data_IF_575385362472
#
_entry.id   IF_575385362472
#
_cell.length_a   1.000
_cell.length_b   1.000
_cell.length_c   1.000
_cell.angle_alpha   90.00
_cell.angle_beta   90.00
_cell.angle_gamma   90.00
#
_symmetry.space_group_name_H-M   'P 1'
#
loop_
_entity.id
_entity.type
_entity.pdbx_description
1 polymer ?
#
# COMPACT_ATOMS: atom_id res chain seq x y z
N UNK A 1 18.82 -22.17 -1.82
CA UNK A 1 18.53 -22.06 -0.08
C UNK A 1 19.96 -21.24 0.73
N UNK A 2 20.94 -21.63 0.19
CA UNK A 2 22.34 -20.72 1.07
C UNK A 2 22.59 -19.31 0.38
N UNK A 3 21.92 -18.79 -0.10
CA UNK A 3 21.84 -17.19 -0.10
C UNK A 3 20.80 -16.67 1.17
N UNK A 4 19.52 -17.02 1.08
CA UNK A 4 18.91 -16.50 2.14
C UNK A 4 19.12 -16.27 3.72
N UNK A 5 20.29 -17.33 4.00
CA UNK A 5 20.67 -17.56 5.41
C UNK A 5 21.94 -16.23 5.70
N UNK A 6 22.26 -15.99 4.73
CA UNK A 6 23.69 -14.95 4.96
C UNK A 6 22.80 -13.08 5.15
N UNK A 7 21.92 -13.09 4.35
CA UNK A 7 20.67 -11.99 5.08
C UNK A 7 20.32 -12.00 6.62
N UNK A 8 20.32 -12.90 6.85
CA UNK A 8 19.88 -13.22 8.25
C UNK A 8 21.13 -12.87 9.66
N UNK A 9 21.91 -13.08 8.81
CA UNK A 9 23.19 -12.96 10.09
C UNK A 9 23.84 -11.29 9.62
N UNK A 10 23.78 -10.91 9.41
CA UNK A 10 23.76 -9.65 9.35
C UNK A 10 23.15 -8.72 10.21
N UNK A 11 21.93 -9.37 10.63
CA UNK A 11 21.10 -8.07 11.49
C UNK A 11 21.29 -8.35 12.82
N UNK A 12 22.25 -9.20 12.67
CA UNK A 12 22.74 -9.11 15.10
C UNK A 12 23.90 -9.05 14.79
N UNK A 13 24.73 -8.24 14.43
CA UNK A 13 26.24 -8.21 14.75
C UNK A 13 26.17 -6.49 15.12
N UNK A 14 24.74 -5.55 15.16
CA UNK A 14 25.14 -4.19 15.74
C UNK A 14 24.29 -3.40 16.87
N UNK A 15 24.06 -5.22 17.71
CA UNK A 15 23.79 -4.95 19.07
C UNK A 15 24.33 -5.09 20.20
N UNK A 16 26.02 -4.91 20.12
CA UNK A 16 27.28 -5.27 20.90
C UNK A 16 28.09 -4.18 21.19
N UNK A 17 27.99 -2.60 21.35
CA UNK A 17 29.08 -2.17 21.87
C UNK A 17 28.32 -1.11 22.88
N UNK A 18 28.15 -1.58 23.91
CA UNK A 18 27.58 -1.03 25.47
C UNK A 18 28.81 -1.12 25.97
N UNK A 19 29.96 -0.21 25.99
CA UNK A 19 30.84 -0.28 27.15
C UNK A 19 31.78 1.29 27.12
N UNK A 20 31.17 1.66 29.06
CA UNK A 20 31.25 3.18 29.27
C UNK A 20 32.41 3.49 29.32
N UNK A 21 32.56 5.23 28.85
CA UNK A 21 32.52 6.25 29.71
C UNK A 21 32.05 7.40 29.74
N UNK A 22 31.66 8.31 30.18
CA UNK A 22 30.73 8.94 30.45
C UNK A 22 31.15 10.40 29.14
N UNK A 23 30.86 10.07 27.64
CA UNK A 23 31.74 10.76 26.94
C UNK A 23 30.37 12.09 26.87
N UNK A 24 30.54 13.00 27.14
CA UNK A 24 30.10 14.23 26.51
C UNK A 24 29.40 14.39 25.25
N UNK A 25 28.28 13.67 24.75
CA UNK A 25 27.56 13.68 23.28
C UNK A 25 27.63 15.36 22.73
N UNK A 26 28.15 15.60 21.53
CA UNK A 26 27.83 16.61 20.69
C UNK A 26 26.97 16.64 19.73
N UNK A 27 25.62 17.23 19.90
CA UNK A 27 24.96 17.44 18.84
C UNK A 27 25.01 18.68 17.90
N UNK A 28 24.65 18.15 16.89
CA UNK A 28 24.65 19.84 15.59
C UNK A 28 23.50 19.59 15.53
N UNK A 29 22.96 21.36 15.76
CA UNK A 29 21.53 21.50 15.18
C UNK A 29 21.22 22.59 14.81
N UNK A 30 20.19 22.42 14.10
CA UNK A 30 19.58 23.33 12.56
C UNK A 30 18.94 24.07 12.68
N UNK A 31 18.57 25.69 13.23
CA UNK A 31 17.29 26.41 13.50
C UNK A 31 17.17 26.88 11.62
N UNK A 32 15.97 26.82 11.88
CA UNK A 32 15.24 26.78 10.78
C UNK A 32 14.41 28.56 10.97
N UNK A 33 14.59 29.76 10.06
CA UNK A 33 14.27 30.99 10.24
C UNK A 33 12.33 30.77 9.84
N UNK A 34 11.74 30.52 10.29
CA UNK A 34 10.10 29.79 10.14
C UNK A 34 9.51 31.26 9.48
N UNK A 35 9.95 32.26 10.36
CA UNK A 35 8.95 33.54 9.95
C UNK A 35 9.76 34.80 10.17
N UNK A 36 11.16 34.75 9.46
CA UNK A 36 11.59 36.54 9.57
C UNK A 36 11.55 36.66 7.97
N UNK A 37 10.54 37.37 7.46
CA UNK A 37 10.26 38.26 6.23
C UNK A 37 12.24 39.21 6.61
N UNK A 38 13.32 38.35 6.01
CA UNK A 38 14.24 39.43 6.04
C UNK A 38 15.29 38.05 6.05
N UNK A 39 15.13 36.93 6.50
CA UNK A 39 16.51 35.23 6.52
C UNK A 39 16.93 35.98 7.92
N UNK A 40 17.93 35.32 8.47
CA UNK A 40 19.05 35.84 9.50
C UNK A 40 19.40 37.20 9.36
N UNK A 41 19.71 37.95 10.92
CA UNK A 41 20.02 39.08 10.60
C UNK A 41 21.32 39.22 9.86
N UNK A 42 22.13 40.26 9.28
CA UNK A 42 23.06 39.82 8.40
C UNK A 42 24.59 39.65 9.52
N UNK A 43 24.15 40.18 11.09
CA UNK A 43 24.98 40.00 12.02
C UNK A 43 24.85 38.68 12.54
N UNK A 44 25.31 37.36 12.45
CA UNK A 44 25.30 36.37 13.35
C UNK A 44 25.78 36.66 14.56
N UNK A 45 26.75 37.29 14.95
CA UNK A 45 27.01 37.98 16.36
C UNK A 45 26.17 38.18 17.53
N UNK A 46 24.70 38.27 16.74
CA UNK A 46 23.31 38.60 17.31
C UNK A 46 22.53 37.49 17.54
N UNK A 47 22.44 36.47 17.33
CA UNK A 47 21.82 35.27 17.80
C UNK A 47 22.60 34.03 18.65
N UNK A 48 22.02 33.84 19.65
CA UNK A 48 22.71 32.89 20.77
C UNK A 48 21.61 32.06 21.12
N UNK A 49 21.84 30.61 21.19
CA UNK A 49 21.52 29.51 21.97
C UNK A 49 21.46 29.34 23.15
N UNK A 50 21.29 29.57 24.73
CA UNK A 50 21.44 29.75 25.76
C UNK A 50 20.57 28.38 26.30
N UNK A 51 21.09 27.88 27.30
CA UNK A 51 20.35 26.62 28.03
C UNK A 51 19.34 27.04 29.32
N UNK A 52 18.33 26.64 29.18
CA UNK A 52 17.29 27.72 30.03
C UNK A 52 17.52 27.49 31.69
N UNK A 53 17.71 28.68 32.46
CA UNK A 53 18.51 28.78 33.52
C UNK A 53 19.96 28.27 34.04
N UNK A 54 20.58 28.41 32.63
CA UNK A 54 22.51 28.88 32.99
C UNK A 54 22.45 29.99 32.23
N UNK A 55 23.81 30.48 32.66
CA UNK A 55 24.56 31.51 31.66
C UNK A 55 25.41 30.82 30.60
N UNK A 56 25.52 29.93 30.13
CA UNK A 56 25.61 28.66 28.73
C UNK A 56 25.11 28.66 27.90
N UNK A 57 25.61 29.38 26.56
CA UNK A 57 25.05 30.35 25.14
C UNK A 57 26.30 29.77 24.58
N UNK A 58 25.56 29.41 23.32
CA UNK A 58 26.12 29.01 22.12
C UNK A 58 25.88 30.06 20.99
N UNK A 59 27.06 30.22 20.18
CA UNK A 59 26.76 31.08 18.71
C UNK A 59 26.10 30.58 18.12
N UNK A 60 24.94 30.68 17.21
CA UNK A 60 24.20 30.35 16.08
C UNK A 60 25.15 30.85 14.62
N UNK A 61 25.43 29.87 13.36
CA UNK A 61 25.89 29.87 12.57
C UNK A 61 25.26 31.21 11.55
N UNK A 62 25.47 31.76 10.44
CA UNK A 62 24.74 32.54 9.75
C UNK A 62 23.74 31.58 8.91
N UNK A 63 24.16 30.44 9.14
CA UNK A 63 22.88 29.58 8.42
C UNK A 63 22.21 28.76 8.72
N UNK A 64 22.20 29.16 10.74
CA UNK A 64 21.11 28.37 11.73
C UNK A 64 22.17 27.57 12.28
N UNK A 65 23.10 26.37 12.13
CA UNK A 65 23.86 25.62 12.62
C UNK A 65 24.39 26.08 14.31
N UNK A 66 23.70 25.35 15.13
CA UNK A 66 25.15 25.17 16.52
C UNK A 66 25.19 24.12 16.59
N UNK A 67 26.21 23.68 17.59
CA UNK A 67 26.65 22.59 18.45
C UNK A 67 26.74 22.41 20.06
N UNK A 68 25.66 21.71 20.44
CA UNK A 68 25.52 21.43 22.01
C UNK A 68 26.57 20.42 22.52
N UNK A 69 26.96 20.33 23.55
CA UNK A 69 27.28 19.41 24.47
C UNK A 69 26.03 19.62 25.63
N UNK A 70 25.82 17.78 25.55
CA UNK A 70 24.48 17.72 26.18
C UNK A 70 25.20 16.69 27.54
N UNK A 71 24.66 17.10 28.65
CA UNK A 71 25.37 16.66 29.71
C UNK A 71 24.59 15.22 29.65
N UNK A 72 25.41 13.76 29.97
CA UNK A 72 25.30 12.78 29.65
C UNK A 72 23.87 12.10 30.78
N UNK A 73 23.29 13.08 31.80
CA UNK A 73 22.40 12.45 32.67
C UNK A 73 20.57 12.92 32.33
N UNK A 74 20.70 14.07 31.18
CA UNK A 74 19.26 14.56 30.78
C UNK A 74 18.77 13.67 29.83
N UNK A 75 17.32 13.39 29.72
CA UNK A 75 17.08 12.93 28.44
C UNK A 75 16.42 13.62 27.51
N UNK A 76 16.37 15.08 28.25
CA UNK A 76 15.56 16.38 27.44
C UNK A 76 16.64 17.28 27.86
N UNK A 77 16.47 18.64 26.49
CA UNK A 77 17.08 19.85 27.37
C UNK A 77 16.21 20.63 26.55
N UNK A 78 16.24 22.15 27.47
CA UNK A 78 15.14 23.08 27.31
C UNK A 78 16.09 24.16 26.92
N UNK A 79 16.51 24.83 25.58
CA UNK A 79 17.37 25.64 24.86
C UNK A 79 16.64 26.96 25.46
N UNK A 80 16.83 28.50 25.04
CA UNK A 80 16.45 29.30 24.37
C UNK A 80 16.99 30.22 23.45
N UNK A 81 15.94 30.56 22.48
CA UNK A 81 17.21 31.81 21.88
C UNK A 81 17.22 32.93 22.18
N UNK A 82 18.22 33.77 22.14
CA UNK A 82 18.28 35.22 22.46
C UNK A 82 18.13 35.58 21.66
N UNK A 83 17.95 36.72 20.93
CA UNK A 83 18.26 37.66 20.00
C UNK A 83 18.46 38.96 20.68
N UNK A 84 18.95 39.56 20.58
CA UNK A 84 19.29 40.79 20.92
C UNK A 84 18.19 42.60 20.16
N UNK A 85 17.02 41.47 19.61
CA UNK A 85 15.89 42.73 18.84
C UNK A 85 14.55 42.11 19.57
N UNK A 86 13.94 40.70 19.69
CA UNK A 86 13.12 40.19 20.07
C UNK A 86 12.62 38.59 21.34
N UNK A 87 12.07 38.67 21.99
CA UNK A 87 11.50 37.89 23.18
C UNK A 87 12.25 36.45 23.27
N UNK A 88 12.36 35.81 24.30
CA UNK A 88 12.87 34.74 25.03
C UNK A 88 11.42 33.74 24.24
N UNK A 89 12.01 32.41 23.53
CA UNK A 89 11.65 31.00 22.61
C UNK A 89 12.05 30.02 23.68
N UNK A 90 11.21 29.41 24.03
CA UNK A 90 11.92 28.05 24.48
C UNK A 90 12.34 26.94 23.49
N UNK A 91 12.27 25.83 23.57
CA UNK A 91 13.01 25.28 22.44
C UNK A 91 13.59 23.76 22.85
N UNK A 92 12.73 22.44 23.17
CA UNK A 92 12.96 21.38 23.65
C UNK A 92 14.00 20.67 22.59
N UNK A 93 15.06 19.94 22.97
CA UNK A 93 15.61 18.82 22.19
C UNK A 93 15.99 17.61 23.10
N UNK A 94 15.29 16.28 22.06
CA UNK A 94 15.25 15.40 22.67
C UNK A 94 16.78 14.61 22.49
N UNK A 95 17.54 13.78 23.63
CA UNK A 95 18.70 13.49 23.76
C UNK A 95 19.01 11.83 22.88
N UNK A 96 17.89 11.65 22.87
CA UNK A 96 17.57 10.02 22.12
C UNK A 96 18.06 9.75 20.54
N UNK A 97 18.03 11.00 19.80
CA UNK A 97 18.71 10.63 18.25
C UNK A 97 20.08 11.18 18.13
N UNK A 98 20.73 10.74 17.58
CA UNK A 98 22.47 10.83 16.57
C UNK A 98 21.99 11.78 15.60
N UNK A 99 20.69 12.38 15.42
CA UNK A 99 20.40 13.25 14.21
C UNK A 99 20.29 14.44 13.76
N UNK A 100 20.20 15.71 13.13
CA UNK A 100 20.29 16.73 13.13
C UNK A 100 18.44 16.85 13.56
N UNK A 101 18.21 17.55 14.91
CA UNK A 101 16.76 18.17 15.06
C UNK A 101 16.71 19.59 14.53
N UNK A 102 15.42 18.73 13.89
CA UNK A 102 14.64 20.19 13.28
C UNK A 102 13.85 20.69 14.35
N UNK A 103 13.75 22.21 14.93
CA UNK A 103 13.17 22.95 15.65
C UNK A 103 12.30 23.62 14.47
N UNK A 104 10.90 23.64 14.95
CA UNK A 104 10.50 24.60 14.29
C UNK A 104 9.34 25.03 15.19
N UNK A 105 8.99 26.45 15.03
CA UNK A 105 8.58 28.09 15.84
C UNK A 105 7.35 28.19 15.38
N UNK A 106 6.31 27.80 16.30
CA UNK A 106 4.72 28.30 15.50
C UNK A 106 3.94 29.39 16.49
N UNK A 107 4.75 29.85 17.41
CA UNK A 107 4.52 30.75 18.81
C UNK A 107 4.78 32.32 18.56
N UNK A 108 4.94 32.72 17.28
CA UNK A 108 4.32 33.87 17.22
C UNK A 108 3.44 34.63 16.56
N UNK A 109 2.34 34.56 16.37
CA UNK A 109 1.11 34.69 16.03
C UNK A 109 1.18 36.58 16.80
N UNK A 110 1.62 37.56 15.81
CA UNK A 110 1.06 38.61 16.48
C UNK A 110 -0.12 39.53 16.11
N UNK A 111 -1.01 39.81 17.30
CA UNK A 111 -2.46 40.14 16.89
C UNK A 111 -2.68 41.15 15.88
N UNK A 112 -3.34 40.53 14.83
CA UNK A 112 -4.14 41.71 13.93
C UNK A 112 -5.63 41.03 13.58
N UNK A 113 -6.66 41.65 14.05
CA UNK A 113 -7.72 41.02 13.11
C UNK A 113 -8.29 40.98 12.32
N UNK A 114 -8.28 40.19 11.44
CA UNK A 114 -8.67 39.85 10.00
C UNK A 114 -8.83 38.77 9.99
N UNK A 115 -10.35 38.19 9.38
CA UNK A 115 -11.03 37.09 9.20
C UNK A 115 -10.14 35.86 9.56
N UNK A 116 -10.80 34.26 9.51
CA UNK A 116 -10.04 33.14 9.54
C UNK A 116 -10.51 32.54 8.27
N UNK A 117 -9.38 33.24 7.14
CA UNK A 117 -8.64 32.42 6.33
C UNK A 117 -8.03 31.63 6.65
N UNK A 118 -8.58 30.65 7.21
CA UNK A 118 -8.23 29.39 7.42
C UNK A 118 -6.99 28.82 6.45
N UNK A 119 -5.81 29.28 5.72
CA UNK A 119 -4.78 28.70 4.88
C UNK A 119 -4.73 27.39 5.35
N UNK A 120 -4.74 26.40 4.40
CA UNK A 120 -4.27 24.83 4.79
C UNK A 120 -2.91 24.40 4.44
N UNK A 121 -1.93 25.13 5.28
CA UNK A 121 -0.85 24.67 5.47
C UNK A 121 -0.02 24.35 7.02
N UNK A 122 -0.61 23.65 7.91
CA UNK A 122 0.02 23.23 9.32
C UNK A 122 0.17 21.18 8.73
N UNK A 123 0.98 21.36 8.48
CA UNK A 123 1.77 19.67 8.08
C UNK A 123 2.27 18.81 9.35
N UNK A 124 1.09 18.25 10.45
CA UNK A 124 1.23 17.75 11.29
C UNK A 124 -0.11 17.07 12.17
N UNK A 125 -1.01 16.86 10.97
CA UNK A 125 -2.05 15.48 11.79
C UNK A 125 -1.50 14.33 10.37
N UNK A 126 -0.20 14.03 11.55
CA UNK A 126 0.04 12.29 10.96
C UNK A 126 -0.70 11.52 11.58
N UNK A 127 -2.23 11.82 11.02
CA UNK A 127 -2.95 10.11 11.69
C UNK A 127 -2.36 9.19 10.67
N UNK A 128 -1.21 8.62 11.35
CA UNK A 128 -1.38 7.62 10.56
C UNK A 128 -1.62 6.63 11.71
N UNK A 129 -2.49 5.88 11.29
CA UNK A 129 -3.57 5.64 12.16
C UNK A 129 -3.13 3.90 12.13
N UNK A 130 -2.50 3.47 13.14
CA UNK A 130 -1.94 2.34 13.57
C UNK A 130 -2.45 0.74 13.12
N UNK A 131 -3.73 1.18 12.87
CA UNK A 131 -4.50 0.30 11.96
C UNK A 131 -5.66 0.75 11.27
N UNK A 132 -6.17 0.40 10.46
CA UNK A 132 -7.25 0.77 9.58
C UNK A 132 -8.17 -0.44 8.98
N UNK A 133 -9.34 -0.51 8.19
CA UNK A 133 -9.95 -1.58 6.91
C UNK A 133 -10.36 -0.30 6.16
N UNK A 134 -9.77 -0.96 4.74
CA UNK A 134 -10.48 -0.69 3.63
C UNK A 134 -11.43 -1.82 3.34
N UNK A 135 -12.62 -1.17 2.26
CA UNK A 135 -13.29 -1.41 0.91
C UNK A 135 -12.92 -1.23 0.04
N UNK A 136 -12.56 -2.24 -0.96
CA UNK A 136 -12.11 -1.82 -2.26
C UNK A 136 -13.13 -2.34 -3.05
N UNK A 137 -13.28 -1.63 -4.85
CA UNK A 137 -13.73 -2.11 -6.07
C UNK A 137 -12.68 -1.51 -6.72
N UNK A 138 -12.75 -2.83 -8.00
CA UNK A 138 -11.87 -2.91 -9.11
C UNK A 138 -11.97 -3.44 -10.14
N UNK A 139 -11.07 -3.59 -11.57
CA UNK A 139 -11.09 -4.27 -12.41
C UNK A 139 -10.18 -4.83 -12.38
N UNK A 140 -9.73 -5.89 -12.88
CA UNK A 140 -7.99 -7.00 -12.99
C UNK A 140 -8.41 -7.27 -14.34
N UNK A 141 -7.63 -6.39 -15.46
CA UNK A 141 -7.18 -6.97 -16.56
C UNK A 141 -6.28 -7.81 -17.09
N UNK A 142 -5.70 -8.85 -15.93
CA UNK A 142 -4.80 -9.96 -16.23
C UNK A 142 -5.30 -10.74 -17.10
N UNK A 143 -4.77 -10.84 -17.92
CA UNK A 143 -5.11 -12.02 -19.48
C UNK A 143 -5.11 -13.38 -18.83
N UNK A 144 -5.83 -14.45 -18.72
CA UNK A 144 -5.11 -15.99 -19.06
C UNK A 144 -5.57 -16.72 -20.38
N UNK A 145 -5.35 -17.41 -20.61
CA UNK A 145 -5.46 -18.21 -21.75
C UNK A 145 -5.82 -19.43 -21.70
N UNK A 146 -7.18 -19.95 -21.94
CA UNK A 146 -7.68 -21.60 -21.89
C UNK A 146 -7.49 -22.00 -23.19
N UNK A 147 -6.18 -22.22 -23.81
CA UNK A 147 -5.69 -22.45 -25.89
C UNK A 147 -5.73 -23.77 -25.42
N UNK A 148 -4.99 -24.18 -24.40
CA UNK A 148 -4.88 -25.94 -23.81
C UNK A 148 -6.16 -26.60 -24.26
N UNK A 149 -7.27 -25.72 -23.75
CA UNK A 149 -8.44 -26.63 -23.48
C UNK A 149 -9.55 -26.68 -25.14
N UNK A 150 -9.30 -26.08 -26.39
CA UNK A 150 -9.97 -26.64 -27.26
C UNK A 150 -10.44 -27.65 -27.78
N UNK A 151 -9.82 -28.63 -27.31
CA UNK A 151 -10.11 -30.13 -27.58
C UNK A 151 -11.03 -30.83 -26.75
N UNK A 152 -11.19 -29.95 -25.27
CA UNK A 152 -12.36 -30.63 -24.60
C UNK A 152 -13.35 -29.73 -24.83
N UNK A 153 -13.73 -28.43 -25.23
CA UNK A 153 -15.13 -27.87 -25.27
C UNK A 153 -14.67 -27.38 -27.13
N UNK A 154 -16.43 -27.32 -26.69
CA UNK A 154 -17.31 -27.32 -28.83
C UNK A 154 -16.76 -25.67 -28.76
N UNK A 155 -16.32 -25.10 -30.00
CA UNK A 155 -16.03 -24.31 -30.51
C UNK A 155 -16.65 -22.55 -29.70
N UNK A 156 -18.09 -22.97 -29.62
CA UNK A 156 -18.69 -21.96 -28.85
C UNK A 156 -18.69 -21.69 -27.57
N UNK A 157 -18.71 -22.52 -26.64
CA UNK A 157 -18.00 -23.05 -25.34
C UNK A 157 -16.75 -22.34 -24.71
N UNK A 158 -15.67 -22.57 -25.79
CA UNK A 158 -14.13 -22.24 -25.76
C UNK A 158 -14.15 -20.64 -25.99
N UNK A 159 -14.79 -19.99 -27.14
CA UNK A 159 -15.33 -18.81 -27.15
C UNK A 159 -15.74 -18.51 -26.14
N UNK A 160 -16.69 -18.53 -25.78
CA UNK A 160 -17.90 -17.86 -24.65
C UNK A 160 -16.64 -18.62 -23.30
N UNK A 161 -15.72 -19.09 -23.08
CA UNK A 161 -14.59 -18.89 -21.87
C UNK A 161 -14.15 -18.23 -22.13
N UNK A 162 -13.29 -17.74 -23.01
CA UNK A 162 -12.36 -17.14 -23.60
C UNK A 162 -12.82 -15.78 -23.60
N UNK A 163 -13.68 -15.40 -24.16
CA UNK A 163 -14.19 -13.64 -23.69
C UNK A 163 -14.71 -13.51 -22.97
N UNK A 164 -15.21 -14.27 -21.69
CA UNK A 164 -14.82 -14.02 -20.20
C UNK A 164 -13.95 -13.30 -19.53
N UNK A 165 -12.95 -13.78 -20.01
CA UNK A 165 -11.50 -14.21 -19.28
C UNK A 165 -11.28 -12.85 -19.78
N UNK A 166 -11.38 -11.20 -20.52
CA UNK A 166 -10.71 -10.27 -20.53
C UNK A 166 -10.62 -9.01 -19.29
N UNK A 167 -11.67 -9.06 -18.43
CA UNK A 167 -11.34 -8.38 -17.27
C UNK A 167 -12.45 -8.66 -16.32
N UNK A 168 -11.99 -8.82 -15.13
CA UNK A 168 -13.05 -9.54 -13.85
C UNK A 168 -13.17 -7.66 -12.91
N UNK A 169 -14.33 -7.80 -12.39
CA UNK A 169 -14.58 -7.10 -11.41
C UNK A 169 -14.39 -7.74 -10.35
N UNK A 170 -13.52 -6.53 -9.28
CA UNK A 170 -13.41 -6.82 -7.71
C UNK A 170 -13.55 -6.63 -6.90
N UNK A 171 -13.81 -6.96 -5.45
CA UNK A 171 -14.14 -6.47 -4.36
C UNK A 171 -12.68 -7.16 -3.51
N UNK A 172 -12.30 -5.93 -2.28
CA UNK A 172 -11.22 -6.49 -1.73
C UNK A 172 -11.93 -5.97 -0.18
N UNK A 173 -11.74 -6.59 0.98
CA UNK A 173 -11.72 -6.26 2.43
C UNK A 173 -10.33 -6.13 2.45
N UNK A 174 -9.75 -5.26 3.82
CA UNK A 174 -8.54 -5.10 3.51
C UNK A 174 -8.23 -4.76 4.99
N UNK A 175 -7.47 -4.98 5.43
CA UNK A 175 -7.31 -4.75 7.67
C UNK A 175 -5.56 -4.26 7.04
N UNK A 176 -5.13 -3.04 7.55
CA UNK A 176 -3.77 -2.53 7.55
C UNK A 176 -3.79 -2.03 9.21
N UNK A 177 -2.51 -2.74 9.60
CA UNK A 177 -1.33 -2.74 11.13
C UNK A 177 -0.13 -1.51 10.29
N UNK A 178 0.16 -0.58 11.13
CA UNK A 178 1.34 0.06 10.39
C UNK A 178 1.58 0.20 9.21
N UNK A 179 2.48 -0.67 8.80
CA UNK A 179 2.65 -0.57 7.29
C UNK A 179 2.54 -2.06 6.25
N UNK A 180 1.88 -2.66 7.32
CA UNK A 180 1.40 -3.99 7.11
C UNK A 180 -0.02 -3.91 6.49
N UNK A 181 -0.12 -4.72 5.37
CA UNK A 181 -1.52 -4.78 4.40
C UNK A 181 -1.90 -6.52 4.66
N UNK A 182 -3.27 -6.25 4.72
CA UNK A 182 -3.59 -8.11 4.43
C UNK A 182 -5.13 -7.89 3.98
N UNK A 183 -5.53 -8.51 3.01
CA UNK A 183 -6.40 -8.44 2.29
C UNK A 183 -7.07 -9.73 1.63
N UNK A 184 -8.41 -10.05 1.42
CA UNK A 184 -9.26 -11.01 1.21
C UNK A 184 -9.91 -10.08 -0.13
N UNK A 185 -10.11 -10.78 -1.51
CA UNK A 185 -10.57 -10.49 -2.59
C UNK A 185 -11.01 -11.54 -3.28
N UNK A 186 -12.59 -11.07 -3.97
CA UNK A 186 -13.16 -11.64 -4.67
C UNK A 186 -12.96 -11.25 -5.97
N UNK A 187 -13.63 -11.90 -7.03
CA UNK A 187 -13.81 -11.19 -8.05
C UNK A 187 -14.77 -12.11 -9.32
N UNK A 188 -15.52 -11.28 -10.48
CA UNK A 188 -16.62 -11.95 -11.31
C UNK A 188 -16.35 -11.49 -12.40
N UNK A 189 -16.56 -12.55 -13.11
CA UNK A 189 -17.05 -11.66 -14.87
C UNK A 189 -17.85 -12.96 -15.28
N UNK A 190 -19.44 -12.86 -15.70
CA UNK A 190 -20.12 -13.43 -16.44
C UNK A 190 -20.87 -12.88 -18.00
N UNK A 191 -20.45 -14.38 -18.29
CA UNK A 191 -21.63 -14.04 -19.83
C UNK A 191 -22.42 -15.24 -19.63
N UNK A 192 -23.86 -14.57 -20.67
CA UNK A 192 -24.95 -15.38 -20.69
C UNK A 192 -25.00 -15.22 -22.65
N UNK A 193 -25.27 -16.05 -23.32
CA UNK A 193 -25.74 -16.25 -24.50
C UNK A 193 -26.24 -17.37 -24.73
N UNK A 194 -27.64 -16.67 -25.53
CA UNK A 194 -28.70 -18.00 -25.93
C UNK A 194 -28.41 -18.16 -27.63
N UNK A 195 -27.95 -19.13 -28.26
CA UNK A 195 -27.57 -19.62 -29.38
C UNK A 195 -28.42 -20.60 -29.71
N UNK A 196 -29.13 -20.59 -31.04
CA UNK A 196 -29.41 -21.89 -32.10
C UNK A 196 -30.39 -23.29 -31.01
N UNK A 197 -31.06 -22.45 -29.98
CA UNK A 197 -31.70 -23.01 -29.00
C UNK A 197 -30.86 -23.54 -27.78
N UNK A 198 -29.70 -23.17 -27.91
CA UNK A 198 -28.30 -24.16 -26.37
C UNK A 198 -28.40 -22.52 -25.80
N UNK A 199 -28.46 -22.57 -24.46
CA UNK A 199 -28.15 -21.48 -23.78
C UNK A 199 -27.07 -21.76 -23.46
N UNK A 200 -25.45 -20.74 -23.63
CA UNK A 200 -24.63 -21.09 -22.28
C UNK A 200 -24.50 -19.38 -21.56
N UNK A 201 -23.48 -20.14 -20.27
CA UNK A 201 -23.45 -19.64 -19.24
C UNK A 201 -22.02 -19.52 -18.85
N UNK A 202 -21.30 -18.66 -19.13
CA UNK A 202 -19.93 -18.41 -18.90
C UNK A 202 -19.51 -17.85 -17.51
N UNK A 203 -19.02 -18.23 -16.82
CA UNK A 203 -18.42 -17.49 -15.14
C UNK A 203 -17.53 -18.01 -15.33
N UNK A 204 -16.70 -16.31 -14.45
CA UNK A 204 -15.27 -16.98 -14.03
C UNK A 204 -15.00 -15.97 -12.72
N UNK A 205 -15.21 -16.72 -11.75
CA UNK A 205 -14.25 -16.22 -10.26
C UNK A 205 -13.24 -15.90 -10.01
N UNK A 206 -12.54 -15.39 -9.03
CA UNK A 206 -11.32 -15.45 -8.70
C UNK A 206 -11.66 -15.07 -6.83
N UNK A 207 -10.63 -15.80 -5.94
CA UNK A 207 -10.78 -15.35 -4.74
C UNK A 207 -9.51 -14.96 -4.86
N UNK A 208 -8.81 -14.60 -3.70
CA UNK A 208 -7.55 -13.66 -3.48
C UNK A 208 -7.14 -13.77 -2.16
N UNK A 209 -5.51 -13.77 -1.89
CA UNK A 209 -5.52 -13.56 -0.48
C UNK A 209 -4.01 -12.93 -0.48
N UNK A 210 -4.01 -11.45 0.03
CA UNK A 210 -2.92 -10.54 -0.17
C UNK A 210 -2.52 -10.32 0.73
N UNK A 211 -0.96 -10.14 0.96
CA UNK A 211 0.14 -9.60 2.35
C UNK A 211 0.94 -8.39 1.51
N UNK A 212 0.82 -7.24 1.79
CA UNK A 212 1.65 -6.22 1.65
C UNK A 212 2.19 -5.59 2.84
N UNK A 213 3.51 -4.92 2.10
CA UNK A 213 3.69 -3.88 2.95
C UNK A 213 4.22 -2.68 2.17
N UNK A 214 4.13 -1.26 2.95
CA UNK A 214 4.01 0.09 2.39
C UNK A 214 5.35 0.51 2.07
N UNK A 215 5.88 0.51 1.13
CA UNK A 215 7.36 1.25 1.45
C UNK A 215 7.02 2.55 1.18
N UNK A 216 5.89 3.21 0.74
CA UNK A 216 5.81 4.90 0.84
C UNK A 216 4.36 4.79 1.35
N UNK A 217 4.51 5.22 2.67
CA UNK A 217 2.88 6.33 2.87
C UNK A 217 2.96 7.56 3.37
N UNK A 218 2.51 8.49 2.37
CA UNK A 218 2.54 9.60 2.70
C UNK A 218 0.92 9.54 2.72
N UNK A 219 0.36 11.50 3.33
CA UNK A 219 -0.83 11.55 3.47
C UNK A 219 -2.15 11.73 2.30
N UNK A 220 -0.99 11.49 1.01
CA UNK A 220 -1.68 11.80 -0.86
C UNK A 220 -1.19 11.08 -1.41
N UNK A 221 -0.01 10.02 -0.80
CA UNK A 221 0.20 8.60 -2.03
C UNK A 221 0.76 7.60 -0.74
N UNK A 222 0.60 6.38 -1.48
CA UNK A 222 0.78 4.71 -1.01
C UNK A 222 1.38 4.42 -2.28
N UNK A 223 2.39 3.88 -1.51
CA UNK A 223 3.52 2.53 -2.52
C UNK A 223 3.51 0.95 -1.53
N UNK A 224 2.82 0.05 -2.16
CA UNK A 224 2.50 -1.38 -1.31
C UNK A 224 3.10 -2.47 -2.45
N UNK A 225 4.42 -2.86 -1.96
CA UNK A 225 4.85 -4.28 -2.48
C UNK A 225 3.86 -5.32 -1.92
N UNK A 226 4.09 -6.32 -2.59
CA UNK A 226 2.31 -6.99 -2.03
C UNK A 226 2.92 -8.90 -2.71
N UNK A 227 3.01 -9.75 -2.45
CA UNK A 227 2.33 -11.01 -2.54
C UNK A 227 0.75 -11.60 -2.44
N UNK A 228 0.27 -12.25 -3.49
CA UNK A 228 -1.11 -12.79 -3.38
C UNK A 228 -0.99 -13.93 -3.53
N UNK A 229 -2.15 -14.88 -2.94
CA UNK A 229 -2.44 -16.66 -3.50
C UNK A 229 -3.79 -16.08 -3.93
N UNK A 230 -3.61 -16.29 -5.44
CA UNK A 230 -5.45 -16.21 -6.29
C UNK A 230 -5.74 -17.69 -6.73
N UNK A 231 -7.06 -17.82 -6.31
CA UNK A 231 -7.12 -19.24 -6.87
C UNK A 231 -8.64 -18.75 -7.59
N UNK A 232 -8.60 -19.21 -9.90
CA UNK A 232 -8.87 -18.56 -10.20
C UNK A 232 -9.95 -20.00 -10.53
N UNK A 233 -11.36 -19.51 -10.90
CA UNK A 233 -12.10 -20.46 -11.80
C UNK A 233 -13.22 -20.30 -12.75
N UNK A 234 -12.89 -21.21 -13.46
CA UNK A 234 -13.93 -20.60 -15.01
C UNK A 234 -14.97 -21.40 -14.84
N UNK A 235 -16.04 -21.54 -15.38
CA UNK A 235 -17.37 -22.37 -15.51
C UNK A 235 -18.13 -21.87 -16.86
N UNK A 236 -18.00 -23.48 -17.87
CA UNK A 236 -19.40 -22.83 -18.45
C UNK A 236 -20.26 -24.12 -17.88
N UNK A 237 -21.54 -23.79 -18.70
CA UNK A 237 -22.58 -24.66 -18.29
C UNK A 237 -23.37 -24.08 -19.72
N UNK A 238 -23.30 -25.25 -20.39
CA UNK A 238 -24.46 -25.20 -21.66
C UNK A 238 -25.55 -26.21 -21.84
N UNK A 239 -26.51 -26.05 -22.03
CA UNK A 239 -28.04 -26.84 -22.11
C UNK A 239 -28.83 -27.04 -23.00
N UNK A 240 -30.08 -26.96 -23.43
CA UNK A 240 -31.17 -27.10 -24.27
C UNK A 240 -32.09 -26.27 -23.49
N UNK A 241 -32.95 -25.55 -24.20
CA UNK A 241 -34.16 -24.94 -23.40
C UNK A 241 -35.11 -26.21 -24.01
N UNK A 242 -35.64 -26.43 -22.31
CA UNK A 242 -37.11 -27.13 -22.49
C UNK A 242 -38.04 -27.81 -22.85
N UNK A 243 -37.46 -27.80 -24.04
CA UNK A 243 -38.04 -28.74 -25.75
C UNK A 243 -37.05 -29.35 -26.22
N UNK A 244 -36.04 -30.44 -26.32
CA UNK A 244 -35.52 -31.38 -27.34
C UNK A 244 -36.63 -32.36 -27.24
N UNK A 245 -36.45 -33.04 -28.53
CA UNK A 245 -37.18 -34.01 -29.05
C UNK A 245 -36.15 -35.14 -28.39
N UNK A 246 -37.17 -36.33 -27.74
CA UNK A 246 -36.86 -37.92 -26.82
C UNK A 246 -35.33 -37.92 -27.90
N UNK A 247 -35.42 -37.76 -29.32
CA UNK A 247 -34.26 -38.88 -30.17
C UNK A 247 -32.97 -37.65 -29.85
N UNK A 248 -32.96 -36.14 -29.76
CA UNK A 248 -31.99 -35.43 -29.74
C UNK A 248 -31.51 -35.65 -28.47
N UNK A 249 -32.15 -35.88 -27.58
CA UNK A 249 -31.68 -35.52 -25.80
C UNK A 249 -30.65 -37.05 -25.82
N UNK A 250 -30.76 -37.91 -26.38
CA UNK A 250 -30.10 -38.56 -25.84
C UNK A 250 -28.82 -38.88 -26.80
N UNK A 251 -28.72 -37.84 -27.81
CA UNK A 251 -27.39 -37.74 -28.42
C UNK A 251 -26.42 -36.28 -27.73
N UNK A 252 -27.27 -35.50 -27.12
CA UNK A 252 -26.48 -34.19 -26.89
C UNK A 252 -26.25 -33.89 -25.35
N UNK A 253 -25.12 -33.67 -25.09
CA UNK A 253 -24.79 -33.82 -23.51
C UNK A 253 -24.92 -32.49 -23.29
N UNK A 254 -26.13 -32.10 -21.81
CA UNK A 254 -25.59 -30.94 -21.49
C UNK A 254 -24.01 -31.21 -20.46
N UNK A 255 -23.56 -29.65 -20.68
CA UNK A 255 -22.29 -29.49 -20.32
C UNK A 255 -21.88 -28.97 -19.49
N UNK A 256 -21.72 -29.66 -18.02
CA UNK A 256 -20.98 -28.10 -16.83
C UNK A 256 -19.13 -28.56 -16.94
N UNK A 257 -18.50 -27.87 -17.37
CA UNK A 257 -17.08 -27.91 -17.17
C UNK A 257 -16.63 -26.75 -16.09
N UNK A 258 -15.50 -27.05 -15.29
CA UNK A 258 -15.19 -26.64 -14.20
C UNK A 258 -13.92 -26.25 -14.38
N UNK A 259 -13.03 -25.45 -14.61
CA UNK A 259 -11.42 -25.27 -14.71
C UNK A 259 -11.23 -24.69 -13.59
N UNK A 260 -9.96 -25.36 -12.76
CA UNK A 260 -9.67 -24.51 -11.12
C UNK A 260 -8.23 -24.18 -11.42
N UNK A 261 -7.26 -23.37 -11.03
CA UNK A 261 -6.66 -22.78 -10.98
C UNK A 261 -5.78 -21.95 -9.89
N UNK A 262 -4.56 -22.06 -9.19
CA UNK A 262 -4.18 -21.32 -8.03
C UNK A 262 -3.10 -20.43 -9.19
N UNK A 263 -2.75 -19.66 -8.67
CA UNK A 263 -1.45 -18.72 -9.25
C UNK A 263 -1.25 -18.18 -7.59
N UNK A 264 0.23 -18.13 -7.82
CA UNK A 264 1.29 -17.12 -6.84
C UNK A 264 1.12 -15.57 -7.98
N UNK A 265 0.97 -14.41 -7.25
CA UNK A 265 1.41 -13.34 -7.69
C UNK A 265 2.31 -12.59 -6.65
N UNK A 266 3.22 -11.98 -6.76
CA UNK A 266 3.79 -10.41 -7.04
C UNK A 266 4.02 -9.39 -7.23
N UNK A 267 3.56 -8.13 -6.62
CA UNK A 267 3.72 -7.25 -7.46
C UNK A 267 3.88 -5.71 -6.35
N UNK A 268 3.14 -4.71 -7.27
CA UNK A 268 3.06 -3.65 -6.46
C UNK A 268 1.80 -3.21 -6.72
N UNK A 269 1.47 -2.00 -5.77
CA UNK A 269 0.00 -1.29 -5.52
C UNK A 269 0.46 0.24 -5.06
N UNK A 270 -0.10 1.09 -5.90
CA UNK A 270 0.04 2.81 -5.39
C UNK A 270 -1.17 3.42 -5.75
N UNK A 271 -1.57 4.88 -5.34
CA UNK A 271 -2.66 5.02 -5.34
C UNK A 271 -2.17 6.76 -4.50
N UNK A 272 -2.97 7.35 -4.98
CA UNK A 272 -3.78 8.88 -4.36
C UNK A 272 -4.79 8.05 -3.17
N UNK A 273 -4.88 9.52 -2.34
CA UNK A 273 -5.14 9.77 -0.99
C UNK A 273 -6.08 10.99 -0.66
N UNK A 274 -7.41 10.13 -0.75
CA UNK A 274 -8.63 11.89 -0.21
C UNK A 274 -8.96 11.72 1.00
N UNK A 275 -8.53 12.61 1.86
CA UNK A 275 -8.89 12.56 3.48
C UNK A 275 -10.15 13.55 3.09
N UNK A 276 -11.35 13.10 3.88
CA UNK A 276 -12.21 14.14 4.06
C UNK A 276 -11.84 15.17 5.21
N UNK A 277 -12.30 16.59 5.24
CA UNK A 277 -11.67 17.59 5.88
C UNK A 277 -11.92 17.76 7.35
N UNK A 278 -13.45 17.22 7.41
CA UNK A 278 -14.05 16.84 8.72
C UNK A 278 -14.60 15.61 9.34
N UNK A 279 -13.49 14.16 8.52
CA UNK A 279 -14.40 13.49 8.88
C UNK A 279 -12.59 12.20 8.81
N UNK A 280 -12.58 11.25 9.46
CA UNK A 280 -11.70 9.98 9.56
C UNK A 280 -11.78 9.03 8.12
N UNK A 281 -12.49 9.28 7.40
CA UNK A 281 -12.76 8.85 6.09
C UNK A 281 -11.93 9.53 4.95
N UNK A 282 -11.28 8.27 4.55
CA UNK A 282 -10.50 8.81 3.35
C UNK A 282 -10.81 7.82 2.24
N UNK A 283 -10.80 8.58 1.14
CA UNK A 283 -10.96 7.57 -0.38
C UNK A 283 -9.42 7.33 -1.16
N UNK A 284 -8.94 5.90 -1.69
CA UNK A 284 -8.11 5.87 -1.97
C UNK A 284 -8.40 5.80 -3.80
N UNK A 285 -7.26 5.87 -4.44
CA UNK A 285 -7.85 5.21 -6.10
C UNK A 285 -6.21 5.47 -6.48
N UNK A 286 -6.13 4.02 -7.58
CA UNK A 286 -5.07 3.48 -7.66
C UNK A 286 -5.25 2.53 -8.68
N UNK A 287 -4.08 2.05 -9.01
CA UNK A 287 -3.66 0.70 -9.60
C UNK A 287 -3.14 -0.20 -9.13
N UNK A 288 -2.51 -1.46 -9.41
CA UNK A 288 -2.13 -2.78 -9.29
C UNK A 288 -1.27 -2.93 -10.28
N UNK A 289 0.61 -3.36 -10.32
CA UNK A 289 0.88 -4.04 -11.60
C UNK A 289 1.64 -5.25 -10.68
N UNK A 290 1.29 -6.38 -11.37
CA UNK A 290 2.05 -7.44 -11.09
C UNK A 290 2.74 -8.85 -12.02
N UNK A 291 3.02 -9.56 -11.55
CA UNK A 291 3.43 -11.01 -12.18
C UNK A 291 2.62 -12.43 -11.74
N UNK A 292 1.67 -13.01 -12.59
CA UNK A 292 1.31 -14.28 -11.87
C UNK A 292 2.15 -15.40 -12.47
N UNK A 293 2.15 -16.44 -11.42
CA UNK A 293 2.88 -17.69 -11.54
C UNK A 293 2.25 -18.48 -11.20
N UNK A 294 2.23 -19.70 -12.13
CA UNK A 294 1.08 -20.80 -11.81
C UNK A 294 1.59 -21.78 -10.68
N UNK A 295 1.05 -21.68 -9.44
CA UNK A 295 1.06 -22.95 -8.46
C UNK A 295 1.41 -24.08 -8.38
N UNK A 296 0.68 -24.72 -9.83
CA UNK A 296 0.78 -26.28 -10.19
C UNK A 296 0.44 -26.11 -11.50
N UNK A 297 1.49 -27.05 -12.22
CA UNK A 297 1.19 -27.26 -13.74
C UNK A 297 -0.59 -28.01 -14.60
N UNK A 298 -0.58 -29.14 -13.96
CA UNK A 298 -2.34 -29.70 -14.35
C UNK A 298 -2.92 -28.79 -13.69
N UNK A 299 -4.56 -27.85 -13.98
CA UNK A 299 -5.49 -27.04 -13.67
C UNK A 299 -6.47 -28.28 -13.02
N UNK A 300 -7.01 -28.04 -11.67
CA UNK A 300 -7.91 -28.92 -11.73
C UNK A 300 -9.28 -28.90 -12.22
N UNK A 301 -9.77 -29.96 -13.76
CA UNK A 301 -10.94 -29.73 -14.19
C UNK A 301 -11.85 -30.57 -13.94
N UNK A 302 -12.87 -30.74 -13.93
CA UNK A 302 -14.34 -31.29 -13.35
C UNK A 302 -15.34 -31.20 -14.19
N UNK A 303 -16.05 -31.80 -14.50
CA UNK A 303 -17.70 -32.03 -15.32
C UNK A 303 -18.30 -32.28 -13.87
N UNK A 304 -19.94 -32.07 -13.47
CA UNK A 304 -20.65 -32.46 -12.65
C UNK A 304 -20.80 -33.73 -12.09
N UNK A 305 -20.14 -34.67 -13.31
CA UNK A 305 -20.09 -36.13 -12.70
C UNK A 305 -19.07 -37.07 -12.81
N UNK A 306 -17.64 -36.27 -13.15
CA UNK A 306 -16.19 -36.82 -13.34
C UNK A 306 -15.20 -35.84 -13.04
N UNK A 307 -14.12 -36.41 -12.58
CA UNK A 307 -12.85 -35.62 -12.61
C UNK A 307 -12.64 -35.81 -14.46
N UNK A 308 -11.88 -34.62 -14.81
CA UNK A 308 -11.59 -35.19 -16.10
C UNK A 308 -10.04 -34.78 -16.29
N UNK A 309 -9.17 -35.74 -16.49
CA UNK A 309 -7.45 -36.13 -16.13
C UNK A 309 -7.44 -35.52 -17.98
N UNK A 310 -6.40 -33.96 -17.59
CA UNK A 310 -6.31 -33.99 -19.04
C UNK A 310 -4.54 -33.15 -18.56
N UNK A 311 -3.85 -32.96 -19.61
CA UNK A 311 -2.63 -32.79 -20.21
C UNK A 311 -2.72 -31.24 -20.51
N UNK A 312 -3.56 -30.77 -20.31
CA UNK A 312 -3.93 -28.84 -20.78
C UNK A 312 -3.91 -27.91 -19.52
N UNK A 313 -3.12 -27.02 -19.96
CA UNK A 313 -2.48 -25.59 -18.82
C UNK A 313 -3.45 -24.28 -19.23
N UNK A 314 -3.59 -23.82 -17.65
CA UNK A 314 -3.99 -22.66 -18.38
C UNK A 314 -2.53 -21.57 -18.20
N UNK A 315 -2.79 -20.89 -19.58
CA UNK A 315 -1.64 -20.06 -19.45
C UNK A 315 -1.88 -18.72 -18.90
N UNK A 316 -0.96 -18.42 -17.71
CA UNK A 316 -1.16 -16.67 -17.00
C UNK A 316 0.93 -16.28 -16.85
N UNK A 317 1.45 -16.54 -17.89
CA UNK A 317 2.99 -15.85 -17.49
C UNK A 317 2.87 -14.63 -18.28
N UNK A 318 1.70 -14.23 -17.60
CA UNK A 318 1.59 -12.38 -18.00
C UNK A 318 1.90 -11.65 -17.10
N UNK A 319 1.66 -9.88 -17.38
CA UNK A 319 1.63 -8.96 -16.40
C UNK A 319 0.25 -9.19 -15.87
N UNK A 320 -0.15 -8.98 -14.57
CA UNK A 320 -1.34 -8.53 -14.14
C UNK A 320 -1.21 -7.08 -13.68
N UNK A 321 -2.50 -6.46 -14.26
CA UNK A 321 -2.74 -5.45 -14.12
C UNK A 321 -3.96 -5.07 -13.51
N UNK A 322 -4.40 -3.61 -12.61
CA UNK A 322 -6.23 -3.37 -12.46
C UNK A 322 -5.63 -1.82 -11.63
N UNK A 323 -7.65 -1.91 -11.85
CA UNK A 323 -8.04 -0.09 -11.10
C UNK A 323 -7.99 -0.83 -10.06
N UNK A 324 -8.22 0.37 -8.78
CA UNK A 324 -9.26 0.21 -7.63
C UNK A 324 -9.07 1.26 -7.15
N UNK A 325 -10.65 1.58 -6.38
CA UNK A 325 -11.08 2.67 -5.75
C UNK A 325 -11.35 2.04 -4.39
N UNK A 326 -10.80 2.51 -3.08
CA UNK A 326 -11.38 1.85 -1.49
C UNK A 326 -11.52 2.92 -0.96
N UNK A 327 -12.85 2.89 -0.15
CA UNK A 327 -12.74 3.56 1.20
C UNK A 327 -12.59 3.32 2.53
N UNK A 328 -11.81 3.77 2.87
CA UNK A 328 -10.87 3.56 4.14
C UNK A 328 -11.41 4.00 5.55
N UNK A 329 -11.66 3.06 6.43
CA UNK A 329 -12.01 3.64 7.93
C UNK A 329 -11.09 2.67 8.32
N UNK A 330 -10.49 4.48 9.55
CA UNK A 330 -9.28 3.77 10.20
C UNK A 330 -9.75 3.66 11.22
#
# INVERSE_FOLDING_TARGET
MKQALKFFLFLISLSTCLNGTAQEREISVLLYPSYVRGGFPDDPSSLQVCFLRTAECVPVSKEGFFRIKLPTHRDTVTLYVSSIYRGVVPIEVSTHTDSIQFVRNDRYSIRNWIYPYSYPNSPTVQSSFDWGVDGSIGVDLSNYSLTGFENLLTPDEFGMMTDSVTSLFLFDINIRYKRLEMAIGWGFADRFEDKESIRYDARRRRYDLRLGYRLIDKDYFFFTGYGSIRWARWRILSGYDNKVDDETFNERRDTDIRINQFFWETGIRSGLILRFKDSDLAIQAGFSLGYLFRMHDSPGVASDISRIDNNAKVTAQDPSFGIFFSLVVP
#
